data_IF_355471157742
#
_entry.id   IF_355471157742
#
_cell.length_a   1.000
_cell.length_b   1.000
_cell.length_c   1.000
_cell.angle_alpha   90.00
_cell.angle_beta   90.00
_cell.angle_gamma   90.00
#
_symmetry.space_group_name_H-M   'P 1'
#
loop_
_entity.id
_entity.type
_entity.pdbx_description
1 polymer ?
#
# COMPACT_ATOMS: atom_id res chain seq x y z
N UNK A 1 11.69 -2.37 -32.59
CA UNK A 1 10.55 -2.60 -31.44
C UNK A 1 9.39 -2.25 -33.00
N UNK A 2 8.33 -3.55 -32.16
CA UNK A 2 7.21 -4.01 -33.38
C UNK A 2 6.24 -2.53 -32.98
N UNK A 3 5.10 -1.75 -33.64
CA UNK A 3 4.43 -1.32 -33.53
C UNK A 3 2.91 -1.66 -32.98
N UNK A 4 2.98 -1.52 -31.41
CA UNK A 4 1.68 -2.09 -30.52
C UNK A 4 0.56 -1.11 -31.19
N UNK A 5 -0.28 -2.04 -32.05
CA UNK A 5 -1.44 -1.69 -32.81
C UNK A 5 -2.29 -2.82 -31.71
N UNK A 6 -2.47 -2.23 -30.36
CA UNK A 6 -3.34 -3.06 -29.31
C UNK A 6 -4.19 -2.15 -28.43
N UNK A 7 -4.09 -0.68 -28.29
CA UNK A 7 -4.43 -0.01 -27.82
C UNK A 7 -5.86 0.64 -28.33
N UNK A 8 -7.35 0.78 -27.56
CA UNK A 8 -8.40 1.19 -27.73
C UNK A 8 -9.65 1.94 -26.72
N UNK A 9 -10.28 2.70 -26.99
CA UNK A 9 -10.88 3.26 -26.22
C UNK A 9 -12.14 2.54 -26.15
N UNK A 10 -12.91 2.34 -25.32
CA UNK A 10 -14.86 2.00 -25.02
C UNK A 10 -14.85 2.55 -24.21
N UNK A 11 -16.26 2.35 -23.70
CA UNK A 11 -17.03 3.20 -22.39
C UNK A 11 -17.29 1.97 -21.54
N UNK A 12 -16.95 2.27 -20.06
CA UNK A 12 -17.66 0.98 -19.39
C UNK A 12 -18.47 0.41 -19.42
N UNK A 13 -19.11 -0.68 -19.15
CA UNK A 13 -20.28 -1.15 -19.49
C UNK A 13 -21.02 -1.58 -18.30
N UNK A 14 -20.79 -0.73 -17.06
CA UNK A 14 -21.01 -0.41 -15.96
C UNK A 14 -21.50 0.93 -15.52
N UNK A 15 -20.40 2.09 -15.57
CA UNK A 15 -20.78 3.42 -15.16
C UNK A 15 -20.68 4.68 -16.65
N UNK A 16 -20.09 3.80 -18.07
CA UNK A 16 -20.28 4.44 -19.18
C UNK A 16 -19.15 5.39 -19.39
N UNK A 17 -18.26 5.65 -18.47
CA UNK A 17 -16.91 6.13 -18.53
C UNK A 17 -16.16 5.75 -19.36
N UNK A 18 -15.45 6.54 -20.16
CA UNK A 18 -14.27 6.16 -21.36
C UNK A 18 -12.98 5.46 -20.25
N UNK A 19 -12.36 4.43 -21.17
CA UNK A 19 -11.43 3.33 -20.31
C UNK A 19 -10.43 3.61 -21.95
N UNK A 20 -9.21 3.70 -21.85
CA UNK A 20 -8.46 2.85 -22.50
C UNK A 20 -8.10 1.55 -22.45
N UNK A 21 -7.91 0.67 -23.18
CA UNK A 21 -8.32 -0.79 -23.45
C UNK A 21 -7.16 -1.06 -24.29
N UNK A 22 -5.88 -2.01 -23.58
CA UNK A 22 -5.17 -3.03 -24.51
C UNK A 22 -5.39 -4.05 -24.27
N UNK A 23 -5.71 -5.26 -25.60
CA UNK A 23 -5.87 -6.46 -25.66
C UNK A 23 -5.03 -7.08 -25.10
N UNK A 24 -3.31 -6.92 -24.91
CA UNK A 24 -2.49 -7.71 -23.82
C UNK A 24 -2.52 -7.52 -22.38
N UNK A 25 -3.40 -6.82 -21.57
CA UNK A 25 -3.98 -6.78 -20.34
C UNK A 25 -5.19 -6.94 -19.95
N UNK A 26 -5.43 -7.38 -18.41
CA UNK A 26 -6.83 -7.45 -17.95
C UNK A 26 -7.11 -5.62 -17.77
N UNK A 27 -8.41 -6.08 -18.42
CA UNK A 27 -8.95 -4.64 -18.43
C UNK A 27 -9.96 -4.45 -17.53
N UNK A 28 -10.01 -2.95 -16.55
CA UNK A 28 -10.72 -2.71 -15.44
C UNK A 28 -10.92 -1.36 -15.69
N UNK A 29 -12.19 -0.91 -15.00
CA UNK A 29 -12.30 0.99 -14.75
C UNK A 29 -11.76 1.23 -13.48
N UNK A 30 -11.08 2.28 -13.82
CA UNK A 30 -10.78 3.39 -12.55
C UNK A 30 -11.71 4.53 -11.62
N UNK A 31 -13.19 3.98 -12.51
CA UNK A 31 -13.54 4.64 -11.99
C UNK A 31 -14.74 4.31 -11.27
N UNK A 32 -15.47 2.75 -11.26
CA UNK A 32 -16.20 2.10 -10.78
C UNK A 32 -15.44 1.12 -10.07
N UNK A 33 -14.35 0.17 -10.60
CA UNK A 33 -13.87 -1.06 -10.02
C UNK A 33 -14.09 -2.22 -10.82
N UNK A 34 -15.10 -1.80 -11.79
CA UNK A 34 -15.66 -2.97 -12.83
C UNK A 34 -14.24 -3.51 -13.30
N UNK A 35 -14.26 -4.95 -13.58
CA UNK A 35 -13.44 -6.17 -13.28
C UNK A 35 -12.15 -6.07 -12.53
N UNK A 36 -12.02 -5.20 -11.19
CA UNK A 36 -11.35 -5.33 -10.53
C UNK A 36 -11.26 -6.84 -9.09
N UNK A 37 -13.02 -7.02 -9.22
CA UNK A 37 -12.88 -8.35 -7.67
C UNK A 37 -13.66 -9.68 -8.78
N UNK A 38 -12.56 -10.29 -9.18
CA UNK A 38 -13.00 -12.08 -9.79
C UNK A 38 -14.29 -12.61 -9.32
N UNK A 39 -14.72 -12.41 -8.03
CA UNK A 39 -15.51 -12.90 -7.14
C UNK A 39 -16.96 -12.45 -7.82
N UNK A 40 -17.01 -11.02 -8.31
CA UNK A 40 -18.19 -10.56 -8.88
C UNK A 40 -18.80 -9.51 -8.06
N UNK A 41 -19.34 -8.49 -7.93
CA UNK A 41 -20.42 -7.78 -7.23
C UNK A 41 -21.85 -8.94 -7.40
N UNK A 42 -21.38 -9.41 -5.90
CA UNK A 42 -22.99 -10.12 -6.38
C UNK A 42 -24.02 -9.17 -5.65
N UNK A 43 -25.36 -9.43 -5.70
CA UNK A 43 -26.45 -8.76 -6.01
C UNK A 43 -27.37 -7.97 -4.29
N UNK A 44 -26.31 -8.55 -3.63
CA UNK A 44 -26.74 -7.95 -1.89
C UNK A 44 -25.19 -7.39 -1.51
N UNK A 45 -24.30 -6.66 -2.52
CA UNK A 45 -23.19 -5.54 -1.68
C UNK A 45 -23.87 -5.11 -0.57
N UNK A 46 -24.04 -5.16 0.75
CA UNK A 46 -24.62 -4.93 2.02
C UNK A 46 -24.22 -3.58 2.01
N UNK A 47 -25.11 -2.85 3.09
CA UNK A 47 -24.62 -1.41 3.29
C UNK A 47 -22.97 -1.63 3.69
N UNK A 48 -22.53 -2.60 4.31
CA UNK A 48 -21.29 -3.02 5.15
C UNK A 48 -20.29 -3.01 3.70
N UNK A 49 -20.63 -3.79 2.90
CA UNK A 49 -19.59 -3.62 1.42
C UNK A 49 -19.63 -2.68 0.97
N UNK A 50 -20.46 -1.64 0.55
CA UNK A 50 -20.15 -0.59 0.48
C UNK A 50 -19.37 0.40 1.21
N UNK A 51 -19.44 0.51 2.43
CA UNK A 51 -18.77 1.42 3.51
C UNK A 51 -17.42 0.96 3.45
N UNK A 52 -17.21 -0.76 3.53
CA UNK A 52 -15.54 -1.23 3.59
C UNK A 52 -15.06 -0.61 1.93
N UNK A 53 -15.62 -0.40 0.89
CA UNK A 53 -14.86 0.08 -0.46
C UNK A 53 -15.08 1.45 -0.09
N UNK A 54 -15.72 2.13 0.29
CA UNK A 54 -15.92 3.64 0.81
C UNK A 54 -14.16 4.20 1.37
N UNK A 55 -14.00 2.82 2.80
CA UNK A 55 -12.98 3.12 3.39
C UNK A 55 -11.61 2.70 2.61
N UNK A 56 -11.71 1.41 1.51
CA UNK A 56 -10.48 1.08 0.83
C UNK A 56 -10.42 2.29 -0.38
N UNK A 57 -11.14 3.12 -0.79
CA UNK A 57 -11.18 4.61 -1.80
C UNK A 57 -10.30 5.27 -1.01
N UNK A 58 -10.95 5.82 0.39
CA UNK A 58 -10.44 6.75 1.38
C UNK A 58 -8.86 6.24 1.86
N UNK A 59 -8.40 5.13 2.18
CA UNK A 59 -7.39 4.62 2.58
C UNK A 59 -6.51 4.14 2.19
N UNK A 60 -6.77 3.66 0.72
CA UNK A 60 -6.26 2.85 -0.21
C UNK A 60 -4.72 3.27 -0.81
N UNK A 61 -5.01 5.01 -0.82
CA UNK A 61 -3.90 5.74 -0.92
C UNK A 61 -3.02 6.08 -0.12
N UNK A 62 -3.25 5.81 1.86
CA UNK A 62 -2.23 6.25 2.74
C UNK A 62 -2.06 4.52 3.28
N UNK A 63 -0.37 4.22 2.97
CA UNK A 63 -0.08 2.88 3.61
C UNK A 63 -0.26 3.68 4.65
N UNK A 64 -0.43 2.12 5.37
CA UNK A 64 -0.50 1.89 6.70
C UNK A 64 -0.02 2.42 7.82
N UNK A 65 1.12 3.05 7.82
CA UNK A 65 2.30 4.66 7.89
C UNK A 65 1.38 5.76 8.59
N UNK A 66 -0.03 6.03 7.41
CA UNK A 66 -0.38 7.55 7.68
C UNK A 66 -1.28 7.49 8.70
N UNK A 67 -2.44 6.67 8.97
CA UNK A 67 -3.67 6.20 9.91
C UNK A 67 -2.82 6.05 10.97
N UNK A 68 -1.53 4.62 10.96
CA UNK A 68 -0.63 4.75 12.43
C UNK A 68 0.20 5.93 13.33
N UNK A 69 0.72 6.87 11.92
CA UNK A 69 0.96 8.00 12.65
C UNK A 69 0.18 9.70 12.69
N UNK A 70 -1.26 9.53 12.24
CA UNK A 70 -2.15 9.70 13.20
C UNK A 70 -2.68 9.40 14.84
N UNK A 71 -2.77 8.29 14.59
CA UNK A 71 -3.44 7.63 16.03
C UNK A 71 -2.43 7.61 16.69
N UNK A 72 -1.37 8.14 16.65
CA UNK A 72 -0.23 8.28 17.81
C UNK A 72 0.36 9.71 18.05
N UNK A 73 -0.10 10.77 16.96
CA UNK A 73 -0.31 12.17 17.58
C UNK A 73 -1.33 12.40 18.23
N UNK A 74 -2.66 11.79 17.57
CA UNK A 74 -4.14 12.01 18.53
C UNK A 74 -3.86 11.60 19.61
N UNK A 75 -3.49 9.92 20.41
CA UNK A 75 -3.89 9.38 21.27
C UNK A 75 -3.27 9.88 22.14
N UNK A 76 -3.46 9.53 23.92
CA UNK A 76 -2.81 9.31 24.87
C UNK A 76 -1.83 8.79 25.05
N UNK A 77 -0.57 9.22 25.35
CA UNK A 77 0.41 8.02 25.84
C UNK A 77 0.20 7.03 26.71
N UNK A 78 -0.09 5.48 26.64
CA UNK A 78 -0.18 4.27 27.27
C UNK A 78 1.23 3.96 28.34
N UNK A 79 1.06 2.99 29.04
CA UNK A 79 2.15 2.46 29.48
C UNK A 79 2.25 1.60 28.69
N UNK A 80 3.56 1.67 28.54
CA UNK A 80 4.23 0.18 26.86
C UNK A 80 4.06 -0.99 27.99
N UNK A 81 3.15 -1.93 26.92
CA UNK A 81 3.28 -3.28 27.84
C UNK A 81 4.44 -4.03 27.86
N UNK A 82 5.55 -3.52 27.00
CA UNK A 82 6.57 -4.23 26.83
C UNK A 82 7.53 -3.53 27.34
N UNK A 83 8.46 -3.56 28.25
CA UNK A 83 9.91 -2.65 28.43
C UNK A 83 10.93 -3.67 28.32
N UNK A 84 11.48 -3.02 27.37
CA UNK A 84 12.71 -3.68 27.19
C UNK A 84 14.06 -3.49 28.20
N UNK A 85 14.54 -4.70 28.13
CA UNK A 85 15.36 -4.76 29.76
C UNK A 85 16.56 -4.44 29.19
N UNK A 86 17.23 -3.38 29.93
CA UNK A 86 18.78 -2.38 29.74
C UNK A 86 19.68 -3.47 29.22
N UNK A 87 19.92 -4.72 30.19
CA UNK A 87 21.20 -5.38 29.66
C UNK A 87 20.85 -5.91 28.63
N UNK A 88 19.66 -6.88 28.22
CA UNK A 88 19.56 -7.33 26.30
C UNK A 88 19.50 -6.49 25.66
N UNK A 89 19.04 -5.34 25.51
CA UNK A 89 19.07 -3.94 24.79
C UNK A 89 21.06 -3.89 24.53
N UNK A 90 21.57 -3.61 25.40
CA UNK A 90 22.99 -3.17 25.47
C UNK A 90 23.80 -4.46 24.91
N UNK A 91 23.38 -5.33 24.64
CA UNK A 91 23.94 -7.13 24.10
C UNK A 91 23.65 -6.86 23.10
N UNK A 92 22.68 -6.30 22.46
CA UNK A 92 21.87 -6.54 20.91
C UNK A 92 22.62 -4.94 20.10
N UNK A 93 22.85 -4.21 21.31
CA UNK A 93 23.56 -3.24 20.80
C UNK A 93 25.01 -3.70 20.47
N UNK A 94 25.90 -3.81 21.09
CA UNK A 94 26.85 -4.50 21.07
C UNK A 94 27.20 -5.17 20.00
N UNK A 95 26.68 -6.21 20.10
CA UNK A 95 26.16 -7.50 19.09
C UNK A 95 26.13 -6.54 17.15
N UNK A 96 25.64 -5.95 17.17
CA UNK A 96 25.18 -4.98 15.69
C UNK A 96 26.14 -3.73 15.68
N UNK A 97 27.03 -3.20 16.58
CA UNK A 97 27.65 -2.14 16.68
C UNK A 97 28.70 -2.58 15.50
N UNK A 98 29.34 -3.20 15.19
CA UNK A 98 30.39 -3.53 14.23
C UNK A 98 29.42 -3.13 12.57
N UNK A 99 28.25 -4.39 12.57
CA UNK A 99 26.99 -4.13 11.00
C UNK A 99 26.59 -2.94 10.67
N UNK A 100 26.79 -2.00 11.76
CA UNK A 100 26.01 -0.79 12.04
C UNK A 100 27.37 0.43 10.99
N UNK A 101 28.46 0.61 11.99
CA UNK A 101 29.13 1.31 11.46
C UNK A 101 29.98 1.03 10.01
N UNK A 102 29.59 -0.41 9.95
CA UNK A 102 29.90 -0.75 8.48
C UNK A 102 29.03 0.01 7.46
N UNK A 103 27.64 -0.41 7.78
CA UNK A 103 26.46 -0.13 7.24
C UNK A 103 26.16 1.33 6.45
N UNK A 104 26.53 2.19 8.21
CA UNK A 104 26.62 3.64 7.90
C UNK A 104 27.76 3.93 6.90
N UNK A 105 28.75 3.24 6.77
CA UNK A 105 29.97 3.93 6.19
C UNK A 105 29.72 3.31 4.57
N UNK A 106 28.56 2.47 4.16
CA UNK A 106 28.37 2.34 2.83
C UNK A 106 27.22 2.92 2.24
N UNK A 107 26.45 3.42 3.27
CA UNK A 107 25.21 4.60 2.70
C UNK A 107 25.93 5.76 2.83
N UNK A 108 26.72 6.12 3.33
CA UNK A 108 27.81 7.63 3.39
C UNK A 108 28.60 7.42 1.62
N UNK A 109 28.99 6.29 1.41
CA UNK A 109 29.89 6.51 0.64
C UNK A 109 29.27 6.20 -1.01
N UNK A 110 28.14 5.12 -1.04
CA UNK A 110 27.37 4.82 -2.11
C UNK A 110 26.12 5.35 -2.44
N UNK A 111 25.58 6.40 -1.24
CA UNK A 111 24.10 6.69 -1.15
C UNK A 111 23.09 5.65 -1.19
N UNK A 112 21.94 5.81 -1.28
CA UNK A 112 21.10 4.86 -1.20
C UNK A 112 20.44 3.87 -2.51
N UNK A 113 21.66 4.00 -3.24
CA UNK A 113 21.61 3.40 -4.56
C UNK A 113 21.22 1.78 -4.05
N UNK A 114 20.17 1.08 -4.97
CA UNK A 114 20.07 -0.37 -5.33
C UNK A 114 20.95 -0.59 -6.83
#
# INVERSE_FOLDING_TARGET
MPAITGETTRPCPQCGVEMRVDDRFTVWCAACDWNVDPEGQGPDAGRLERAARALARRHGEHPPTHLRRACLLAGTPEAAAVVPQAHRTERIAAELAEARTEMARRLLRDGLDD
#
